data_IF_932939789020
#
_entry.id   IF_932939789020
#
_cell.length_a   1.000
_cell.length_b   1.000
_cell.length_c   1.000
_cell.angle_alpha   90.00
_cell.angle_beta   90.00
_cell.angle_gamma   90.00
#
_symmetry.space_group_name_H-M   'P 1'
#
loop_
_entity.id
_entity.type
_entity.pdbx_description
1 polymer ?
#
# COMPACT_ATOMS: atom_id res chain seq x y z
N UNK A 1 12.99 -2.74 -4.48
CA UNK A 1 12.51 -1.83 -3.82
C UNK A 1 13.34 -1.77 -2.21
N UNK A 2 14.30 -1.77 -1.26
CA UNK A 2 14.44 -1.85 0.05
C UNK A 2 12.51 -1.94 0.81
N UNK A 3 13.53 -2.40 2.09
CA UNK A 3 11.94 -1.92 3.10
C UNK A 3 11.61 -0.46 3.62
N UNK A 4 10.38 -0.19 3.71
CA UNK A 4 9.95 0.71 4.49
C UNK A 4 10.01 0.51 5.76
N UNK A 5 10.72 1.95 6.97
CA UNK A 5 9.67 1.40 8.12
C UNK A 5 9.39 2.23 8.62
N UNK A 6 7.88 2.90 9.41
CA UNK A 6 7.66 3.60 9.95
C UNK A 6 7.47 3.69 11.42
N UNK A 7 8.55 4.22 12.46
CA UNK A 7 8.79 4.79 13.94
C UNK A 7 8.32 5.95 14.04
N UNK A 8 7.32 5.80 15.81
CA UNK A 8 7.49 7.29 16.24
C UNK A 8 8.94 7.76 17.15
N UNK A 9 8.87 8.74 16.14
CA UNK A 9 10.53 9.39 16.98
C UNK A 9 10.73 10.15 18.43
N UNK A 10 9.60 10.05 19.55
CA UNK A 10 9.61 10.22 20.26
C UNK A 10 9.48 9.29 21.28
N UNK A 11 8.74 8.03 21.17
CA UNK A 11 7.89 7.19 22.01
C UNK A 11 9.26 5.84 21.47
N UNK A 12 9.96 6.01 19.87
CA UNK A 12 10.42 4.38 19.39
C UNK A 12 9.69 3.77 19.53
N UNK A 13 8.04 3.10 19.13
CA UNK A 13 7.46 2.63 19.03
C UNK A 13 7.69 2.26 17.57
N UNK A 14 7.30 1.20 16.82
CA UNK A 14 7.06 0.66 15.48
C UNK A 14 5.68 0.72 14.95
N UNK A 15 5.23 1.52 13.96
CA UNK A 15 3.70 1.28 13.65
C UNK A 15 3.80 0.89 12.17
N UNK A 16 4.64 0.54 11.54
CA UNK A 16 4.68 0.11 9.65
C UNK A 16 5.67 -0.28 9.15
N UNK A 17 6.13 -1.41 9.11
CA UNK A 17 7.13 -1.95 7.88
C UNK A 17 6.59 -2.24 6.60
N UNK A 18 6.80 -2.24 5.26
CA UNK A 18 7.00 -2.75 4.39
C UNK A 18 7.78 -2.91 3.21
N UNK A 19 7.37 -3.74 2.16
CA UNK A 19 8.72 -4.12 1.11
C UNK A 19 7.68 -4.52 0.12
N UNK A 20 8.22 -3.52 -1.54
CA UNK A 20 7.19 -4.28 -2.38
C UNK A 20 8.22 -4.33 -3.77
N UNK A 21 7.83 -5.40 -4.86
CA UNK A 21 8.35 -5.73 -5.70
C UNK A 21 7.39 -5.56 -6.76
N UNK A 22 8.19 -5.33 -8.28
CA UNK A 22 7.11 -4.47 -9.10
C UNK A 22 7.92 -3.34 -10.50
N UNK A 23 9.22 -3.60 -10.21
CA UNK A 23 9.89 -2.38 -10.75
C UNK A 23 9.80 -1.29 -10.70
N UNK A 24 9.64 -0.77 -11.68
CA UNK A 24 9.11 0.72 -11.64
C UNK A 24 7.35 1.33 -11.09
N UNK A 25 6.29 0.00 -10.33
CA UNK A 25 5.39 0.57 -9.89
C UNK A 25 5.66 0.05 -8.46
N UNK A 26 6.77 -0.57 -8.00
CA UNK A 26 7.39 -1.32 -6.35
C UNK A 26 7.04 1.00 -5.94
N UNK A 27 7.85 1.52 -6.14
CA UNK A 27 7.53 2.73 -4.90
C UNK A 27 6.19 3.57 -4.74
N UNK A 28 5.18 3.65 -6.01
CA UNK A 28 4.22 3.53 -5.61
C UNK A 28 2.90 3.04 -5.24
N UNK A 29 3.29 1.67 -5.25
CA UNK A 29 2.79 0.55 -4.47
C UNK A 29 2.94 0.52 -2.71
N UNK A 30 3.92 0.98 -2.76
CA UNK A 30 4.40 0.95 -0.69
C UNK A 30 3.69 2.23 -0.62
N UNK A 31 3.28 3.41 -1.40
CA UNK A 31 3.04 4.79 -1.03
C UNK A 31 1.39 4.61 -0.79
N UNK A 32 0.63 4.15 -1.82
CA UNK A 32 -0.70 3.31 -1.65
C UNK A 32 -0.97 2.85 -0.47
N UNK A 33 -0.26 1.85 0.14
CA UNK A 33 -0.48 0.94 1.25
C UNK A 33 -0.15 1.63 2.43
N UNK A 34 0.86 2.70 2.38
CA UNK A 34 1.20 3.22 3.55
C UNK A 34 0.48 4.45 3.99
N UNK A 35 0.04 5.31 2.89
CA UNK A 35 -0.71 6.27 3.06
C UNK A 35 -2.03 5.59 3.40
N UNK A 36 -2.48 4.82 2.86
CA UNK A 36 -4.07 4.15 3.71
C UNK A 36 -3.66 3.78 4.89
N UNK A 37 -3.31 2.90 5.09
CA UNK A 37 -2.53 2.31 6.46
C UNK A 37 -2.47 3.17 7.18
N UNK A 38 -1.49 4.44 7.48
CA UNK A 38 -0.77 5.31 8.25
C UNK A 38 -2.05 6.48 8.84
N UNK A 39 -2.46 6.82 7.57
CA UNK A 39 -3.35 8.35 7.32
C UNK A 39 -4.87 8.13 7.46
N UNK A 40 -5.67 6.86 7.16
CA UNK A 40 -6.83 6.48 7.02
C UNK A 40 -7.40 5.46 8.41
N UNK A 41 -8.64 5.22 8.54
CA UNK A 41 -9.25 4.81 9.40
C UNK A 41 -9.11 2.70 9.30
N UNK A 42 -8.55 2.60 7.97
CA UNK A 42 -8.58 1.38 6.94
C UNK A 42 -7.68 0.48 8.01
N UNK A 43 -8.18 -1.46 8.19
CA UNK A 43 -7.36 -1.84 8.20
C UNK A 43 -6.03 -2.47 7.25
N UNK A 44 -4.77 -2.82 7.83
CA UNK A 44 -3.92 -3.40 6.84
C UNK A 44 -4.25 -4.32 5.61
N UNK A 45 -5.38 -4.59 6.21
CA UNK A 45 -5.66 -6.13 5.22
C UNK A 45 -6.58 -5.32 3.89
N UNK A 46 -7.23 -4.20 4.37
CA UNK A 46 -8.16 -3.19 3.59
C UNK A 46 -7.16 -2.80 2.55
N UNK A 47 -6.36 -2.12 3.16
CA UNK A 47 -5.37 -0.69 2.46
C UNK A 47 -4.87 -1.83 1.26
N UNK A 48 -4.14 -3.19 1.96
CA UNK A 48 -3.34 -3.86 0.24
C UNK A 48 -4.35 -4.36 -0.49
N UNK A 49 -5.94 -5.02 -0.07
CA UNK A 49 -6.76 -5.22 -0.98
C UNK A 49 -7.03 -3.65 -2.12
N UNK A 50 -7.12 -2.59 -1.43
CA UNK A 50 -7.73 -1.14 -2.45
C UNK A 50 -6.91 -1.50 -3.53
N UNK A 51 -7.47 -1.11 -4.57
CA UNK A 51 -7.50 -0.75 -5.58
C UNK A 51 -5.96 0.67 -6.12
N UNK A 52 -4.78 0.37 -7.08
CA UNK A 52 -4.06 1.23 -6.51
C UNK A 52 -3.74 1.99 -8.00
N UNK A 53 -3.45 3.06 -7.93
CA UNK A 53 -2.60 3.93 -8.95
C UNK A 53 -1.55 3.90 -9.38
N UNK A 54 -1.01 4.11 -10.15
CA UNK A 54 0.74 4.73 -10.75
C UNK A 54 0.95 5.52 -11.50
N UNK A 55 2.15 6.33 -11.33
CA UNK A 55 2.50 7.18 -12.54
C UNK A 55 3.79 7.37 -12.50
N UNK A 56 4.45 7.13 -13.45
CA UNK A 56 6.23 6.61 -13.63
C UNK A 56 6.88 8.29 -14.58
N UNK A 57 6.29 8.93 -13.87
CA UNK A 57 6.52 10.17 -14.76
C UNK A 57 6.68 9.59 -16.71
N UNK A 58 7.45 9.01 -17.40
CA UNK A 58 7.14 8.87 -18.66
C UNK A 58 6.78 7.13 -18.73
N UNK A 59 5.73 7.10 -19.65
CA UNK A 59 5.15 7.84 -20.56
C UNK A 59 4.30 8.75 -19.35
N UNK A 60 3.59 9.73 -20.20
CA UNK A 60 2.87 10.58 -19.00
C UNK A 60 1.27 10.14 -19.45
N UNK A 61 1.24 8.87 -18.73
CA UNK A 61 0.03 7.98 -18.00
C UNK A 61 -0.31 7.27 -16.92
N UNK A 62 -1.75 7.57 -16.35
CA UNK A 62 -1.67 7.47 -15.15
C UNK A 62 -2.31 5.80 -15.38
N UNK A 63 -1.62 4.77 -15.17
CA UNK A 63 -2.39 3.30 -14.70
C UNK A 63 -3.23 3.03 -13.44
N UNK A 64 -4.43 2.54 -13.83
CA UNK A 64 -5.16 2.35 -12.82
C UNK A 64 -5.35 0.83 -12.47
N UNK A 65 -5.68 0.37 -11.20
CA UNK A 65 -6.22 -1.10 -11.52
C UNK A 65 -7.52 -1.25 -12.33
N UNK A 66 -7.57 -2.14 -12.65
CA UNK A 66 -9.12 -3.04 -12.81
C UNK A 66 -9.86 -3.00 -11.80
N UNK A 67 -11.67 -2.18 -12.04
CA UNK A 67 -12.20 -2.40 -10.78
C UNK A 67 -11.98 -1.02 -10.14
N UNK A 68 -11.07 -0.05 -10.42
CA UNK A 68 -10.70 1.01 -9.36
C UNK A 68 -12.09 2.14 -9.68
N UNK A 69 -12.06 2.89 -8.39
CA UNK A 69 -13.04 4.04 -9.01
C UNK A 69 -13.41 4.73 -10.22
N UNK A 70 -14.23 4.35 -10.11
CA UNK A 70 -14.97 5.09 -11.94
C UNK A 70 -14.88 6.62 -11.41
N UNK A 71 -15.59 7.10 -10.67
CA UNK A 71 -15.53 8.17 -10.56
C UNK A 71 -14.08 9.00 -10.52
N UNK A 72 -13.52 8.61 -9.95
CA UNK A 72 -12.08 8.98 -9.84
C UNK A 72 -11.37 8.95 -11.19
N UNK A 73 -11.74 8.25 -11.98
CA UNK A 73 -10.97 7.62 -13.17
C UNK A 73 -11.08 9.30 -13.93
N UNK A 74 -12.59 8.99 -14.01
CA UNK A 74 -13.44 10.09 -14.95
C UNK A 74 -12.97 11.50 -14.20
N UNK A 75 -12.26 11.72 -12.58
CA UNK A 75 -11.85 13.56 -12.46
C UNK A 75 -10.41 13.35 -13.05
N UNK A 76 -9.46 12.53 -13.04
CA UNK A 76 -8.10 12.33 -13.66
C UNK A 76 -8.71 12.66 -14.99
N UNK A 77 -9.92 12.13 -16.02
CA UNK A 77 -9.69 12.97 -17.62
C UNK A 77 -9.89 13.99 -17.68
N UNK A 78 -11.02 14.58 -16.65
CA UNK A 78 -11.62 16.03 -16.70
C UNK A 78 -10.07 17.09 -16.30
N UNK A 79 -9.36 16.76 -15.53
CA UNK A 79 -8.16 17.35 -15.18
C UNK A 79 -6.99 16.64 -16.31
N UNK A 80 -6.86 16.36 -17.31
CA UNK A 80 -6.50 16.31 -18.38
C UNK A 80 -5.06 15.02 -18.29
N UNK A 81 -5.69 14.59 -17.46
CA UNK A 81 -4.24 13.05 -17.39
C UNK A 81 -4.86 12.04 -18.44
N UNK A 82 -3.72 11.49 -19.02
CA UNK A 82 -4.09 10.20 -19.87
C UNK A 82 -4.12 8.91 -18.85
N UNK A 83 -5.71 8.01 -19.14
CA UNK A 83 -5.07 6.99 -18.35
C UNK A 83 -5.35 6.08 -18.67
N UNK A 84 -4.95 4.78 -17.96
CA UNK A 84 -4.78 3.07 -19.03
C UNK A 84 -5.15 1.96 -17.74
N UNK A 85 -6.24 1.64 -18.09
CA UNK A 85 -6.57 -0.03 -17.04
C UNK A 85 -5.15 -1.11 -17.12
N UNK A 86 -4.81 -1.71 -15.99
CA UNK A 86 -3.65 -2.59 -15.88
C UNK A 86 -4.23 -3.69 -15.16
N UNK A 87 -3.87 -4.28 -15.02
CA UNK A 87 -4.41 -5.68 -14.33
C UNK A 87 -3.83 -5.55 -12.73
N UNK A 88 -2.55 -5.50 -12.62
CA UNK A 88 -1.68 -5.29 -11.39
C UNK A 88 -1.07 -4.01 -11.38
N UNK A 89 -1.08 -3.66 -9.89
CA UNK A 89 0.11 -2.09 -9.84
C UNK A 89 0.86 -2.81 -8.57
N UNK A 90 2.27 -3.22 -9.09
CA UNK A 90 3.15 -4.01 -7.94
C UNK A 90 2.54 -5.24 -6.88
N UNK A 91 3.46 -5.45 -6.12
CA UNK A 91 3.03 -6.27 -5.00
C UNK A 91 3.52 -6.14 -3.40
N UNK A 92 3.31 -5.74 -2.30
CA UNK A 92 3.17 -5.45 -0.88
C UNK A 92 3.41 -6.44 -0.40
N UNK A 93 4.58 -6.67 0.50
CA UNK A 93 4.60 -7.38 1.59
C UNK A 93 4.35 -6.74 2.87
N UNK A 94 3.46 -6.50 3.82
CA UNK A 94 4.02 -5.35 5.23
C UNK A 94 3.13 -6.14 6.53
N UNK A 95 3.99 -5.24 7.34
CA UNK A 95 3.29 -5.53 8.90
C UNK A 95 2.72 -4.03 9.58
N UNK A 96 1.86 -4.01 9.63
CA UNK A 96 1.19 -2.99 10.80
C UNK A 96 0.91 -2.75 11.76
N UNK A 97 0.87 -2.12 12.98
CA UNK A 97 0.98 -2.06 14.26
C UNK A 97 0.18 -0.55 15.16
N UNK A 98 -1.26 -0.71 14.52
CA UNK A 98 -2.34 0.52 14.95
C UNK A 98 -2.05 1.07 16.33
N UNK A 99 -1.79 0.78 17.49
CA UNK A 99 -1.63 1.27 18.64
C UNK A 99 0.41 1.22 18.99
N UNK A 100 0.69 0.64 18.00
CA UNK A 100 2.50 0.93 18.31
C UNK A 100 3.19 -0.18 18.67
N UNK A 101 4.24 -0.82 18.38
CA UNK A 101 4.67 -1.90 19.28
C UNK A 101 6.56 -1.59 19.69
N UNK A 102 6.79 -1.74 21.02
CA UNK A 102 6.08 -2.96 21.97
C UNK A 102 4.64 -2.66 22.89
N UNK A 103 4.02 -1.49 22.49
CA UNK A 103 2.90 -1.14 23.41
C UNK A 103 1.82 -1.66 23.50
N UNK A 104 1.48 -2.82 22.57
CA UNK A 104 0.68 -3.27 22.03
C UNK A 104 0.80 -4.42 20.82
N UNK A 105 1.46 -5.66 21.17
CA UNK A 105 1.60 -6.26 20.19
C UNK A 105 0.82 -7.11 19.09
N UNK A 106 -0.88 -7.38 20.16
CA UNK A 106 -1.75 -7.36 19.72
C UNK A 106 -2.63 -6.62 18.39
N UNK A 107 -2.23 -5.21 18.42
CA UNK A 107 -2.63 -4.67 17.26
C UNK A 107 -1.93 -4.53 16.20
N UNK A 108 -0.79 -5.91 15.98
CA UNK A 108 -0.33 -6.20 14.29
C UNK A 108 -0.85 -6.91 13.85
N UNK A 109 -0.72 -6.69 12.69
CA UNK A 109 -1.09 -7.75 11.69
C UNK A 109 -0.28 -7.48 10.50
N UNK A 110 -0.01 -8.81 9.91
CA UNK A 110 1.04 -9.10 9.09
C UNK A 110 -0.21 -9.28 7.22
N UNK A 111 0.32 -8.79 6.47
CA UNK A 111 -0.30 -9.12 5.52
C UNK A 111 0.49 -9.31 4.14
N UNK A 112 0.13 -10.21 3.71
CA UNK A 112 1.31 -10.59 2.24
C UNK A 112 -0.46 -10.19 1.28
N UNK A 113 0.71 -9.35 -0.27
CA UNK A 113 -0.53 -9.11 -1.08
C UNK A 113 -0.86 -9.83 -1.77
N UNK A 114 -2.38 -10.08 -2.31
CA UNK A 114 -3.26 -11.32 -3.09
C UNK A 114 -3.04 -10.91 -4.49
N UNK A 115 -1.65 -9.97 -5.20
CA UNK A 115 -1.42 -9.86 -5.95
C UNK A 115 -0.70 -10.71 -6.18
N UNK A 116 0.22 -11.31 -4.94
CA UNK A 116 1.11 -12.38 -5.27
C UNK A 116 0.67 -13.51 -4.43
N UNK A 117 1.78 -14.73 -4.08
CA UNK A 117 1.66 -15.97 -3.46
C UNK A 117 2.32 -16.25 -1.91
N UNK A 118 2.41 -15.13 -1.60
CA UNK A 118 2.78 -15.27 -0.04
C UNK A 118 1.79 -15.18 0.74
N UNK A 119 2.27 -15.40 2.39
CA UNK A 119 1.49 -15.73 3.53
C UNK A 119 2.07 -14.85 4.61
N UNK A 120 1.39 -13.87 5.07
CA UNK A 120 1.38 -13.47 6.12
C UNK A 120 0.62 -14.29 7.42
N UNK A 121 1.97 -14.68 8.53
CA UNK A 121 1.40 -15.26 10.09
C UNK A 121 1.75 -14.12 10.95
N UNK A 122 0.67 -13.74 12.09
CA UNK A 122 1.23 -13.49 13.18
C UNK A 122 0.70 -14.43 14.10
N UNK A 123 1.98 -15.30 14.84
CA UNK A 123 1.92 -16.09 15.91
C UNK A 123 1.79 -15.20 17.08
N UNK A 124 0.42 -15.80 18.01
CA UNK A 124 0.47 -15.26 19.62
C UNK A 124 0.82 -16.11 20.11
N UNK A 125 1.43 -15.73 21.20
CA UNK A 125 2.21 -16.33 22.51
C UNK A 125 0.99 -16.86 23.22
#
# INVERSE_FOLDING_TARGET
MGPILAVDNFSNEFFFAAAAAGGATAPTSLINVALQNLFTVDTLEKAMAAKRLHHGGYPDIVYYEQGYDENAVQDLLKRGHRVAATATIGRVNAIGCTEGLPAAPESCEAVSDTRGFGMGIRVSE
#
